data_IF_693171557319
#
_entry.id   IF_693171557319
#
_cell.length_a   1.000
_cell.length_b   1.000
_cell.length_c   1.000
_cell.angle_alpha   90.00
_cell.angle_beta   90.00
_cell.angle_gamma   90.00
#
_symmetry.space_group_name_H-M   'P 1'
#
loop_
_entity.id
_entity.type
_entity.pdbx_description
1 polymer ?
#
# COMPACT_ATOMS: atom_id res chain seq x y z
N UNK A 1 3.61 14.22 -3.85
CA UNK A 1 4.77 14.66 -2.79
C UNK A 1 5.79 13.57 -2.70
N UNK A 2 4.86 12.57 -1.89
CA UNK A 2 5.65 11.58 -1.78
C UNK A 2 6.36 10.67 -2.29
N UNK A 3 5.57 10.10 -3.57
CA UNK A 3 5.85 9.67 -4.47
C UNK A 3 6.76 10.28 -5.15
N UNK A 4 7.07 11.24 -5.60
CA UNK A 4 8.16 12.57 -6.18
C UNK A 4 9.40 12.19 -5.60
N UNK A 5 9.28 11.94 -4.46
CA UNK A 5 10.60 11.82 -3.46
C UNK A 5 11.15 10.54 -3.54
N UNK A 6 10.29 9.64 -3.47
CA UNK A 6 10.56 8.13 -3.99
C UNK A 6 10.43 7.49 -4.98
N UNK A 7 10.59 7.91 -5.87
CA UNK A 7 10.61 7.68 -7.28
C UNK A 7 11.99 8.93 -8.22
N UNK A 8 12.33 9.31 -7.24
CA UNK A 8 13.31 10.43 -7.49
C UNK A 8 14.40 9.70 -8.39
N UNK A 9 14.76 9.59 -9.14
CA UNK A 9 15.99 8.41 -9.88
C UNK A 9 15.93 7.47 -9.99
N UNK A 10 14.46 7.07 -10.14
CA UNK A 10 14.10 5.72 -11.11
C UNK A 10 13.78 6.06 -12.58
N UNK A 11 14.06 5.56 -13.75
CA UNK A 11 13.64 5.56 -14.90
C UNK A 11 12.16 4.76 -14.79
N UNK A 12 11.24 6.02 -14.82
CA UNK A 12 9.69 6.02 -14.94
C UNK A 12 9.27 5.36 -16.72
N UNK A 13 8.07 4.85 -16.70
CA UNK A 13 7.40 4.83 -17.86
C UNK A 13 6.81 5.31 -18.13
N UNK A 14 6.49 6.19 -19.49
CA UNK A 14 5.43 6.98 -19.69
C UNK A 14 3.73 6.79 -19.17
N UNK A 15 3.95 5.64 -18.88
CA UNK A 15 2.69 4.97 -18.41
C UNK A 15 2.64 5.32 -16.71
N UNK A 16 3.46 5.53 -16.35
CA UNK A 16 3.17 5.91 -14.84
C UNK A 16 2.73 7.55 -14.57
N UNK A 17 1.35 7.61 -13.92
CA UNK A 17 0.94 8.59 -13.24
C UNK A 17 1.22 8.87 -11.68
N UNK A 18 2.06 9.45 -11.78
CA UNK A 18 1.64 9.98 -9.85
C UNK A 18 1.02 10.21 -8.94
N UNK A 19 -0.11 10.61 -9.60
CA UNK A 19 -1.50 11.32 -8.89
C UNK A 19 -2.44 10.31 -9.12
N UNK A 20 -2.17 9.25 -10.40
CA UNK A 20 -3.28 7.64 -10.14
C UNK A 20 -2.74 7.18 -9.23
N UNK A 21 -1.38 6.66 -8.60
CA UNK A 21 -0.76 6.42 -7.67
C UNK A 21 -1.12 6.48 -6.34
N UNK A 22 -1.20 8.27 -6.34
CA UNK A 22 -1.59 9.18 -4.98
C UNK A 22 -3.34 8.11 -4.77
N UNK A 23 -3.39 8.37 -5.34
CA UNK A 23 -5.36 7.75 -5.55
C UNK A 23 -5.58 6.44 -4.91
N UNK A 24 -4.61 5.80 -5.68
CA UNK A 24 -5.02 4.35 -5.62
C UNK A 24 -4.17 3.72 -3.99
N UNK A 25 -3.64 4.67 -3.41
CA UNK A 25 -2.89 4.06 -1.80
C UNK A 25 -3.39 4.96 -0.98
N UNK A 26 -4.17 4.98 -0.98
CA UNK A 26 -5.42 5.53 0.28
C UNK A 26 -5.04 4.35 1.30
N UNK A 27 -4.83 5.30 2.54
CA UNK A 27 -4.50 4.10 3.75
C UNK A 27 -3.06 3.67 3.74
N UNK A 28 -2.52 4.36 2.67
CA UNK A 28 -0.79 3.97 2.75
C UNK A 28 -0.18 4.88 3.55
N UNK A 29 0.94 4.68 4.49
CA UNK A 29 1.93 5.97 5.19
C UNK A 29 3.13 6.03 3.90
N UNK A 30 3.64 7.18 4.78
CA UNK A 30 4.67 7.35 4.03
C UNK A 30 5.91 5.69 3.60
N UNK A 31 6.19 4.87 5.16
CA UNK A 31 6.55 4.18 4.88
C UNK A 31 6.01 2.60 3.93
N UNK A 32 4.70 2.67 4.02
CA UNK A 32 4.47 1.68 2.80
C UNK A 32 4.61 2.68 1.74
N UNK A 33 4.48 3.44 1.08
CA UNK A 33 5.03 4.23 -0.35
C UNK A 33 6.17 4.03 -0.61
N UNK A 34 7.08 4.28 0.51
CA UNK A 34 8.70 4.16 0.16
C UNK A 34 9.14 2.24 -0.05
N UNK A 35 7.92 1.64 0.60
CA UNK A 35 8.49 0.28 0.44
C UNK A 35 7.95 -0.41 -0.98
N UNK A 36 6.38 0.47 -1.31
CA UNK A 36 6.21 0.16 -2.82
C UNK A 36 6.85 0.32 -3.85
N UNK A 37 7.19 1.80 -3.76
CA UNK A 37 8.34 2.30 -4.82
C UNK A 37 9.30 1.57 -4.75
N UNK A 38 10.14 1.30 -3.57
CA UNK A 38 11.21 -0.02 -3.55
C UNK A 38 10.40 -1.39 -4.84
N UNK A 39 9.70 -2.13 -4.32
CA UNK A 39 9.63 -3.14 -4.71
C UNK A 39 8.96 -3.17 -6.01
N UNK A 40 8.45 -1.61 -6.34
CA UNK A 40 8.25 -1.89 -7.95
C UNK A 40 9.65 -1.30 -8.68
N UNK A 41 10.70 -1.03 -8.14
CA UNK A 41 12.41 -0.95 -8.65
C UNK A 41 12.75 -2.55 -8.98
N UNK A 42 12.13 -3.09 -7.64
CA UNK A 42 13.00 -4.49 -7.73
C UNK A 42 12.55 -5.42 -8.51
N UNK A 43 11.17 -5.54 -9.42
CA UNK A 43 10.69 -6.36 -9.76
C UNK A 43 11.91 -5.80 -11.41
N UNK A 44 11.70 -4.80 -11.36
CA UNK A 44 12.16 -4.19 -13.04
C UNK A 44 14.21 -5.22 -13.08
N UNK A 45 14.37 -4.89 -11.71
CA UNK A 45 15.83 -5.00 -11.25
C UNK A 45 16.63 -6.81 -11.68
N UNK A 46 14.93 -7.79 -10.89
CA UNK A 46 14.82 -8.70 -11.19
C UNK A 46 14.79 -9.48 -13.00
N UNK A 47 15.01 -9.05 -13.53
CA UNK A 47 14.39 -9.20 -14.75
C UNK A 47 16.42 -8.87 -16.07
N UNK A 48 16.85 -8.75 -15.19
CA UNK A 48 18.85 -8.58 -15.84
C UNK A 48 19.21 -7.64 -16.53
N UNK A 49 17.82 -6.54 -17.02
CA UNK A 49 18.43 -5.49 -17.70
C UNK A 49 17.22 -4.04 -17.16
N UNK A 50 18.34 -3.15 -17.21
CA UNK A 50 18.13 -1.78 -16.41
C UNK A 50 16.77 -1.50 -17.94
N UNK A 51 16.11 -1.35 -17.02
CA UNK A 51 14.46 -0.84 -18.25
C UNK A 51 13.89 0.13 -17.11
N UNK A 52 12.49 0.92 -17.53
CA UNK A 52 11.22 1.62 -16.80
C UNK A 52 10.37 0.76 -15.95
N UNK A 53 10.31 1.54 -14.94
CA UNK A 53 9.68 1.56 -14.04
C UNK A 53 8.12 1.87 -14.52
N UNK A 54 7.46 0.70 -14.93
CA UNK A 54 5.70 0.85 -15.67
C UNK A 54 5.12 0.67 -14.67
N UNK A 55 4.09 1.06 -14.81
CA UNK A 55 2.83 1.03 -14.23
C UNK A 55 2.40 -0.42 -13.65
N UNK A 56 2.37 -1.03 -14.45
CA UNK A 56 2.54 -2.78 -14.46
C UNK A 56 3.09 -3.06 -12.78
N UNK A 57 4.36 -2.73 -12.68
CA UNK A 57 5.74 -2.88 -11.68
C UNK A 57 4.66 -2.79 -10.32
N UNK A 58 4.26 -1.37 -10.32
CA UNK A 58 3.56 -1.10 -9.09
C UNK A 58 2.19 -1.67 -9.16
N UNK A 59 1.40 -1.72 -9.87
CA UNK A 59 0.39 -3.00 -9.76
C UNK A 59 0.63 -4.29 -9.03
N UNK A 60 1.58 -4.56 -9.35
CA UNK A 60 2.23 -6.21 -8.63
C UNK A 60 2.74 -5.84 -7.44
N UNK A 61 3.11 -4.48 -7.09
CA UNK A 61 3.50 -4.73 -5.93
C UNK A 61 2.74 -3.82 -4.71
N UNK A 62 1.39 -3.46 -5.44
CA UNK A 62 0.25 -3.13 -4.88
C UNK A 62 -0.27 -4.29 -4.01
N UNK A 63 0.10 -5.74 -4.84
CA UNK A 63 -1.00 -6.86 -4.64
C UNK A 63 -0.19 -7.70 -3.34
N UNK A 64 1.31 -7.09 -2.99
CA UNK A 64 1.95 -7.59 -1.55
C UNK A 64 2.26 -6.44 -0.71
N UNK A 65 2.16 -5.40 -0.45
CA UNK A 65 2.31 -4.32 0.16
C UNK A 65 1.25 -3.32 -0.13
N UNK A 66 0.33 -3.89 1.18
CA UNK A 66 -1.28 -3.51 1.64
C UNK A 66 -0.59 -1.88 2.35
N UNK A 67 -1.74 -1.16 2.54
CA UNK A 67 -1.35 0.40 3.20
C UNK A 67 -2.14 0.10 4.48
N UNK A 68 -0.99 0.39 5.70
CA UNK A 68 -0.66 -0.29 7.26
C UNK A 68 -1.66 0.47 8.22
N UNK A 69 -2.32 1.92 7.54
CA UNK A 69 -3.19 2.27 8.61
C UNK A 69 -4.85 1.67 8.07
N UNK A 70 -5.36 1.04 6.99
CA UNK A 70 -6.71 0.16 6.78
C UNK A 70 -6.26 -0.97 7.63
N UNK A 71 -4.77 -1.80 7.85
CA UNK A 71 -4.95 -2.67 8.73
C UNK A 71 -4.86 -2.34 10.27
N UNK A 72 -4.60 -1.34 10.72
CA UNK A 72 -4.32 -0.71 11.83
C UNK A 72 -5.64 -0.78 12.38
N UNK A 73 -6.85 0.21 11.42
CA UNK A 73 -8.01 0.03 11.73
C UNK A 73 -8.68 -1.39 12.28
N UNK A 74 -8.29 -2.02 11.02
CA UNK A 74 -9.25 -3.72 11.21
C UNK A 74 -8.68 -4.00 12.60
N UNK A 75 -7.33 -4.09 13.31
CA UNK A 75 -6.80 -4.51 14.22
C UNK A 75 -7.59 -3.51 15.57
N UNK A 76 -8.05 -2.39 15.12
CA UNK A 76 -8.48 -1.43 16.41
C UNK A 76 -9.57 -1.84 16.45
N UNK A 77 -10.81 -2.72 15.80
CA UNK A 77 -11.90 -2.91 15.60
C UNK A 77 -11.83 -4.37 16.80
N UNK A 78 -10.92 -5.58 16.18
CA UNK A 78 -10.92 -6.75 16.21
C UNK A 78 -10.24 -6.43 18.12
N UNK A 79 -9.26 -5.49 18.40
CA UNK A 79 -8.98 -5.66 20.08
C UNK A 79 -10.55 -5.06 20.67
N UNK A 80 -11.18 -3.98 20.06
CA UNK A 80 -12.07 -3.78 20.89
C UNK A 80 -13.43 -4.59 20.72
N UNK A 81 -13.56 -4.96 19.65
CA UNK A 81 -14.58 -6.26 19.86
C UNK A 81 -13.93 -7.42 21.16
N UNK A 82 -12.52 -7.77 21.48
CA UNK A 82 -12.33 -9.16 22.30
C UNK A 82 -12.26 -8.31 23.28
N UNK A 83 -12.11 -7.22 23.86
CA UNK A 83 -12.75 -6.29 24.92
C UNK A 83 -14.31 -6.60 25.15
N UNK A 84 -14.86 -6.12 24.44
CA UNK A 84 -16.18 -5.36 24.27
C UNK A 84 -16.65 -6.84 24.63
N UNK A 85 -16.75 -7.95 24.27
CA UNK A 85 -17.26 -9.63 24.16
C UNK A 85 -17.05 -10.00 25.65
N UNK A 86 -15.38 -9.87 26.14
CA UNK A 86 -15.33 -9.98 27.62
C UNK A 86 -15.98 -9.61 28.75
N UNK A 87 -16.19 -8.32 28.32
CA UNK A 87 -16.93 -7.27 29.54
C UNK A 87 -18.49 -7.45 29.55
N UNK A 88 -18.68 -7.11 28.28
CA UNK A 88 -20.64 -7.01 28.51
C UNK A 88 -21.80 -8.24 27.50
N UNK A 89 -21.11 -9.51 26.98
CA UNK A 89 -21.39 -10.41 26.23
C UNK A 89 -22.39 -10.10 25.01
N UNK A 90 -21.59 -10.31 23.84
CA UNK A 90 -22.31 -10.08 22.06
C UNK A 90 -22.97 -8.75 21.95
N UNK A 91 -22.58 -7.42 21.54
CA UNK A 91 -23.40 -6.94 20.79
C UNK A 91 -23.70 -7.37 19.03
N UNK A 92 -24.59 -7.71 18.93
CA UNK A 92 -24.77 -7.80 18.33
C UNK A 92 -24.92 -6.78 16.85
N UNK A 93 -24.12 -7.00 16.17
CA UNK A 93 -23.74 -5.95 14.28
C UNK A 93 -23.68 -6.35 13.41
N UNK A 94 -25.05 -5.54 12.90
CA UNK A 94 -25.42 -6.19 11.39
C UNK A 94 -24.01 -5.30 10.19
N UNK A 95 -24.42 -6.22 9.44
CA UNK A 95 -23.46 -6.24 8.32
C UNK A 95 -23.59 -4.99 8.18
N UNK A 96 -22.90 -3.97 7.16
CA UNK A 96 -22.63 -3.17 6.68
C UNK A 96 -21.41 -3.51 5.04
#
# INVERSE_FOLDING_TARGET
>A
KIFEVHTRGMPLGEDVSLDELAERTEGYTGADIAALCREAAMRVLSQGKVSEVRMRHFEEAMKEIKGSLDSSVMQIYETINKRVVREIGQPELTHY
#
